data_IF_583560232581
#
_entry.id   IF_583560232581
#
_cell.length_a   1.000
_cell.length_b   1.000
_cell.length_c   1.000
_cell.angle_alpha   90.00
_cell.angle_beta   90.00
_cell.angle_gamma   90.00
#
_symmetry.space_group_name_H-M   'P 1'
#
loop_
_entity.id
_entity.type
_entity.pdbx_description
1 polymer ?
#
# COMPACT_ATOMS: atom_id res chain seq x y z
N UNK A 1 -2.44 37.60 -12.08
CA UNK A 1 -3.83 36.33 -12.19
C UNK A 1 -2.74 35.30 -11.76
N UNK A 2 -3.41 34.84 -10.14
CA UNK A 2 -2.95 33.31 -10.33
C UNK A 2 -3.58 32.05 -11.09
N UNK A 3 -2.56 31.50 -11.17
CA UNK A 3 -2.94 30.19 -12.23
C UNK A 3 -4.08 29.42 -11.04
N UNK A 4 -4.89 29.19 -12.01
CA UNK A 4 -6.12 28.18 -11.61
C UNK A 4 -6.15 27.01 -10.90
N UNK A 5 -4.74 26.15 -10.70
CA UNK A 5 -4.01 25.55 -9.60
C UNK A 5 -4.13 25.93 -8.32
N UNK A 6 -3.22 27.40 -8.34
CA UNK A 6 -2.69 27.76 -7.36
C UNK A 6 -4.42 28.34 -6.95
N UNK A 7 -5.06 28.81 -7.27
CA UNK A 7 -7.07 29.35 -7.24
C UNK A 7 -7.75 28.23 -6.42
N UNK A 8 -7.22 27.08 -7.52
CA UNK A 8 -7.99 25.32 -6.64
C UNK A 8 -7.71 25.30 -5.54
N UNK A 9 -5.96 25.07 -5.16
CA UNK A 9 -5.62 24.01 -4.39
C UNK A 9 -4.42 24.82 -3.98
N UNK A 10 -4.60 26.09 -3.71
CA UNK A 10 -3.26 26.85 -2.70
C UNK A 10 -1.98 26.48 -3.11
N UNK A 11 -1.51 27.23 -2.13
CA UNK A 11 -0.12 27.24 -2.14
C UNK A 11 0.52 26.14 -0.92
N UNK A 12 -0.71 25.57 -0.43
CA UNK A 12 -0.69 24.57 1.21
C UNK A 12 -0.51 23.26 0.35
N UNK A 13 0.30 22.74 1.25
CA UNK A 13 0.49 20.90 1.69
C UNK A 13 -0.16 20.16 -0.11
N UNK A 14 1.00 20.18 -0.55
CA UNK A 14 0.97 19.10 -1.96
C UNK A 14 1.06 17.83 -1.68
N UNK A 15 0.17 17.17 -2.00
CA UNK A 15 0.30 15.34 -1.93
C UNK A 15 1.59 15.32 -2.58
N UNK A 16 2.05 13.80 -1.60
CA UNK A 16 2.94 13.11 -2.07
C UNK A 16 3.34 12.99 -3.49
N UNK A 17 3.81 13.10 -3.99
CA UNK A 17 4.81 11.97 -5.29
C UNK A 17 5.02 11.18 -5.38
N UNK A 18 4.49 9.91 -5.67
CA UNK A 18 4.49 8.68 -5.44
C UNK A 18 4.07 8.02 -6.49
N UNK A 19 4.92 7.06 -7.01
CA UNK A 19 3.87 6.17 -7.86
C UNK A 19 2.64 5.79 -7.84
N UNK A 20 1.95 5.62 -9.18
CA UNK A 20 0.08 5.28 -9.28
C UNK A 20 -0.02 4.04 -9.25
N UNK A 21 0.89 3.40 -9.47
CA UNK A 21 1.32 1.63 -8.89
C UNK A 21 1.92 1.21 -8.33
N UNK A 22 1.33 0.42 -6.87
CA UNK A 22 2.17 -0.57 -5.97
C UNK A 22 1.55 -2.06 -6.42
N UNK A 23 3.47 -2.81 -6.77
CA UNK A 23 3.36 -3.91 -6.93
C UNK A 23 3.80 -4.83 -5.83
N UNK A 24 3.03 -5.89 -5.25
CA UNK A 24 3.65 -6.89 -4.43
C UNK A 24 4.54 -7.97 -5.01
N UNK A 25 5.35 -8.36 -4.06
CA UNK A 25 6.11 -9.82 -4.88
C UNK A 25 6.60 -10.14 -3.36
N UNK A 26 6.21 -11.69 -3.00
CA UNK A 26 6.42 -12.25 -1.77
C UNK A 26 7.62 -13.01 -1.83
N UNK A 27 8.60 -13.25 -3.17
CA UNK A 27 9.64 -14.58 -3.07
C UNK A 27 10.67 -13.05 -3.66
N UNK A 28 12.16 -13.44 -3.33
CA UNK A 28 13.02 -13.17 -3.37
C UNK A 28 13.29 -12.74 -5.28
N UNK A 29 12.99 -14.06 -6.10
CA UNK A 29 12.81 -14.10 -7.84
C UNK A 29 11.47 -13.26 -8.14
N UNK A 30 10.45 -13.05 -6.96
CA UNK A 30 9.78 -12.14 -7.95
C UNK A 30 10.38 -10.85 -7.21
N UNK A 31 10.55 -9.84 -6.40
CA UNK A 31 11.01 -8.89 -6.40
C UNK A 31 12.08 -8.45 -6.93
N UNK A 32 13.27 -9.34 -7.30
CA UNK A 32 13.99 -9.16 -8.71
C UNK A 32 13.30 -8.82 -9.96
N UNK A 33 12.19 -9.42 -10.29
CA UNK A 33 11.90 -10.00 -11.81
C UNK A 33 10.96 -8.62 -11.93
N UNK A 34 10.55 -8.05 -10.78
CA UNK A 34 10.02 -6.33 -9.99
C UNK A 34 10.89 -5.24 -10.65
N UNK A 35 12.42 -5.26 -10.11
CA UNK A 35 13.24 -4.51 -10.51
C UNK A 35 13.49 -5.01 -12.06
N UNK A 36 13.54 -5.71 -12.53
CA UNK A 36 14.24 -5.48 -13.71
C UNK A 36 12.86 -5.17 -14.78
N UNK A 37 11.34 -5.67 -14.35
CA UNK A 37 10.54 -4.54 -15.07
C UNK A 37 10.59 -3.18 -14.51
N UNK A 38 11.29 -2.27 -13.36
CA UNK A 38 11.33 -1.03 -13.84
C UNK A 38 12.25 -0.19 -14.33
N UNK A 39 13.31 -1.24 -14.33
CA UNK A 39 14.54 -1.24 -15.54
C UNK A 39 13.86 -0.86 -16.71
N UNK A 40 12.97 -1.39 -17.09
CA UNK A 40 12.36 -1.47 -18.77
C UNK A 40 11.09 -0.42 -18.92
N UNK A 41 10.27 0.20 -17.73
CA UNK A 41 9.33 0.84 -17.30
C UNK A 41 9.39 2.27 -16.93
N UNK A 42 10.94 2.16 -16.34
CA UNK A 42 11.14 3.52 -16.09
C UNK A 42 10.37 3.57 -14.13
N UNK A 43 10.98 4.41 -13.17
CA UNK A 43 10.49 4.60 -12.39
C UNK A 43 8.68 5.05 -11.90
N UNK A 44 7.75 4.36 -12.83
CA UNK A 44 6.36 4.23 -12.91
C UNK A 44 5.25 3.44 -11.68
N UNK A 45 6.54 2.61 -10.96
CA UNK A 45 5.15 1.71 -10.00
C UNK A 45 6.81 1.55 -8.77
N UNK A 46 6.01 1.40 -7.84
CA UNK A 46 6.98 0.71 -6.98
C UNK A 46 6.93 -0.66 -6.34
N UNK A 47 7.65 -1.00 -5.31
CA UNK A 47 7.45 -2.57 -4.68
C UNK A 47 7.23 -2.90 -3.80
N UNK A 48 6.52 -3.54 -3.33
CA UNK A 48 6.26 -3.81 -1.49
C UNK A 48 6.81 -5.54 -2.05
N UNK A 49 8.07 -5.79 -1.14
CA UNK A 49 8.16 -6.99 -0.26
C UNK A 49 7.41 -7.53 0.57
N UNK A 50 7.13 -8.62 0.66
CA UNK A 50 5.79 -8.72 1.39
C UNK A 50 6.37 -10.02 2.35
N UNK A 51 6.11 -9.49 3.90
CA UNK A 51 6.60 -10.49 4.71
C UNK A 51 4.90 -11.38 5.18
N UNK A 52 3.99 -10.79 5.05
CA UNK A 52 2.84 -11.59 5.13
C UNK A 52 2.45 -12.87 4.51
N UNK A 53 1.09 -12.57 3.52
CA UNK A 53 0.08 -13.34 3.15
C UNK A 53 0.95 -13.82 1.80
N UNK A 54 1.68 -13.01 1.19
CA UNK A 54 2.56 -13.68 -0.26
C UNK A 54 3.65 -14.32 0.18
N UNK A 55 4.19 -14.22 1.50
CA UNK A 55 5.41 -14.64 1.81
C UNK A 55 5.31 -16.47 2.78
N UNK A 56 6.59 -17.02 2.33
CA UNK A 56 6.53 -18.84 2.69
C UNK A 56 6.49 -18.34 4.33
N UNK A 57 5.57 -19.57 4.82
CA UNK A 57 5.33 -19.55 6.39
C UNK A 57 6.77 -20.29 7.20
N UNK A 58 7.08 -19.95 8.52
CA UNK A 58 8.07 -20.48 8.64
C UNK A 58 9.24 -20.16 8.50
N UNK A 59 9.53 -19.30 8.05
CA UNK A 59 10.76 -18.66 7.57
C UNK A 59 11.28 -17.03 7.60
N UNK A 60 10.28 -16.49 8.82
CA UNK A 60 10.30 -15.02 8.63
C UNK A 60 11.23 -14.22 8.75
N UNK A 61 12.33 -14.92 9.78
CA UNK A 61 13.70 -14.17 9.73
C UNK A 61 13.96 -13.73 8.88
N UNK A 62 14.89 -15.10 7.81
CA UNK A 62 15.42 -15.40 7.12
C UNK A 62 14.76 -14.56 6.09
N UNK A 63 13.23 -14.66 5.65
CA UNK A 63 12.68 -13.73 4.91
C UNK A 63 12.69 -12.16 4.33
N UNK A 64 12.46 -11.79 6.02
CA UNK A 64 13.10 -10.27 6.32
C UNK A 64 14.82 -9.86 5.98
N UNK A 65 15.49 -10.60 6.46
CA UNK A 65 17.21 -10.42 5.86
C UNK A 65 17.35 -10.73 4.52
N UNK A 66 16.70 -11.51 3.85
CA UNK A 66 16.65 -11.62 2.22
C UNK A 66 16.15 -9.82 1.98
N UNK A 67 14.61 -9.34 2.36
CA UNK A 67 14.61 -8.29 1.99
C UNK A 67 15.48 -6.73 2.29
N UNK A 68 16.00 -7.29 3.72
CA UNK A 68 17.15 -6.39 3.95
C UNK A 68 18.47 -6.37 2.63
N UNK A 69 18.78 -7.59 2.57
CA UNK A 69 19.58 -7.60 1.32
C UNK A 69 19.08 -7.33 -0.51
N UNK A 70 18.04 -7.49 -0.19
CA UNK A 70 17.83 -7.04 -2.01
C UNK A 70 17.30 -5.42 -2.10
N UNK A 71 17.05 -5.09 -1.30
CA UNK A 71 16.66 -3.34 -1.22
C UNK A 71 17.86 -2.51 -1.28
N UNK A 72 19.11 -3.36 -0.40
CA UNK A 72 20.31 -2.39 -0.33
C UNK A 72 21.33 -2.60 -1.42
N UNK A 73 20.61 -3.49 -2.41
CA UNK A 73 21.48 -3.84 -3.80
C UNK A 73 21.53 -3.21 -4.47
N UNK A 74 21.97 -3.59 -5.91
CA UNK A 74 22.35 -2.54 -7.15
C UNK A 74 21.07 -3.07 -8.05
N UNK A 75 20.30 -4.60 -7.47
CA UNK A 75 19.45 -4.47 -8.33
C UNK A 75 18.28 -3.44 -8.06
N UNK A 76 17.93 -2.71 -6.91
CA UNK A 76 16.86 -2.12 -7.07
C UNK A 76 17.37 -0.81 -7.45
N UNK A 77 16.71 -0.66 -8.94
CA UNK A 77 17.26 0.95 -9.50
C UNK A 77 17.57 1.74 -9.34
N UNK A 78 15.99 2.32 -8.57
CA UNK A 78 15.30 3.77 -8.10
C UNK A 78 15.04 4.17 -6.65
N UNK A 79 15.53 3.10 -5.94
CA UNK A 79 15.52 2.97 -4.45
C UNK A 79 13.73 2.54 -4.15
N UNK A 80 12.92 2.47 -5.35
CA UNK A 80 11.79 2.33 -4.88
C UNK A 80 10.81 0.80 -4.58
N UNK A 81 11.84 0.53 -3.41
CA UNK A 81 10.86 -0.92 -2.88
C UNK A 81 10.67 -0.59 -1.15
N UNK A 82 9.23 -0.66 -0.61
CA UNK A 82 9.19 -0.91 0.57
C UNK A 82 8.97 -2.26 0.96
N UNK A 83 8.24 -2.62 2.10
CA UNK A 83 7.80 -3.99 2.27
C UNK A 83 6.73 -3.75 2.95
N UNK A 84 5.68 -5.50 3.32
CA UNK A 84 4.56 -5.24 4.20
C UNK A 84 5.00 -5.92 5.37
N UNK A 85 5.03 -5.48 6.73
CA UNK A 85 5.42 -6.16 7.49
C UNK A 85 3.60 -7.60 8.33
N UNK A 86 4.57 -8.16 9.31
CA UNK A 86 2.91 -9.00 9.74
C UNK A 86 1.99 -8.15 10.23
N UNK A 87 1.35 -8.83 10.69
CA UNK A 87 -0.34 -8.00 11.32
C UNK A 87 0.08 -8.10 12.97
N UNK A 88 -0.94 -7.17 13.51
CA UNK A 88 -0.84 -6.61 14.88
C UNK A 88 -0.65 -7.94 15.60
N UNK A 89 -0.90 -9.05 15.44
CA UNK A 89 -1.86 -10.18 16.11
C UNK A 89 -0.59 -11.63 15.81
N UNK A 90 0.13 -11.00 14.99
CA UNK A 90 1.53 -12.17 14.58
C UNK A 90 2.53 -12.05 15.60
N UNK A 91 2.92 -12.76 16.27
CA UNK A 91 4.26 -12.81 16.93
C UNK A 91 4.88 -12.08 16.46
N UNK A 92 5.57 -12.68 15.31
CA UNK A 92 6.91 -11.61 14.70
C UNK A 92 6.79 -10.67 13.95
N UNK A 93 5.42 -9.67 14.27
CA UNK A 93 5.51 -8.13 13.35
C UNK A 93 6.90 -7.43 14.14
N UNK A 94 7.38 -7.53 15.31
CA UNK A 94 8.27 -6.88 16.02
C UNK A 94 9.75 -7.00 15.51
N UNK A 95 9.48 -8.21 15.20
CA UNK A 95 11.13 -9.11 14.89
C UNK A 95 11.30 -8.37 13.24
N UNK A 96 10.26 -8.17 12.34
CA UNK A 96 10.19 -7.72 11.05
C UNK A 96 10.92 -6.19 11.41
N UNK A 97 10.26 -5.60 11.99
CA UNK A 97 10.49 -4.25 12.31
C UNK A 97 12.27 -4.12 12.45
N UNK A 98 12.65 -5.25 13.74
CA UNK A 98 13.74 -4.72 13.83
C UNK A 98 14.80 -5.28 13.35
N UNK A 99 14.47 -6.60 12.34
CA UNK A 99 15.02 -6.69 11.31
C UNK A 99 15.31 -5.66 10.21
N UNK A 100 14.07 -4.90 9.18
CA UNK A 100 13.91 -4.40 8.03
C UNK A 100 14.59 -3.19 8.87
N UNK A 101 14.18 -2.16 9.53
CA UNK A 101 14.17 -1.12 10.29
C UNK A 101 15.91 -0.66 9.93
N UNK A 102 16.78 -1.12 11.06
CA UNK A 102 18.36 -1.11 11.29
C UNK A 102 18.87 -1.66 9.97
N UNK A 103 18.19 -2.44 8.89
CA UNK A 103 18.72 -3.44 8.28
C UNK A 103 18.76 -2.62 6.80
N UNK A 104 17.91 -1.97 6.63
CA UNK A 104 17.27 -1.24 5.28
C UNK A 104 16.85 0.18 5.46
N UNK A 105 16.37 0.51 6.77
CA UNK A 105 15.57 1.70 6.96
C UNK A 105 15.44 2.93 6.01
N UNK A 106 17.02 3.50 5.78
CA UNK A 106 17.51 4.49 4.63
C UNK A 106 17.41 4.25 3.69
N UNK A 107 17.08 3.45 2.99
CA UNK A 107 16.63 2.81 1.20
C UNK A 107 15.16 2.16 1.53
N UNK A 108 14.49 1.86 2.12
CA UNK A 108 13.47 1.68 2.29
C UNK A 108 11.96 2.66 1.64
N UNK A 109 11.26 2.32 0.58
CA UNK A 109 10.09 3.53 0.04
C UNK A 109 9.40 4.19 1.20
N UNK A 110 8.79 2.80 2.16
CA UNK A 110 7.89 2.84 3.01
C UNK A 110 7.69 1.27 3.70
N UNK A 111 7.17 1.45 4.81
CA UNK A 111 6.55 0.17 5.39
C UNK A 111 4.97 -0.17 5.25
N UNK A 112 4.34 -0.97 5.23
CA UNK A 112 2.72 -1.26 4.65
C UNK A 112 2.71 -1.68 6.14
N UNK A 113 1.62 -1.32 6.70
CA UNK A 113 1.00 -2.22 7.91
C UNK A 113 -0.49 -2.66 7.82
N UNK A 114 -0.93 -4.22 7.94
CA UNK A 114 -1.71 -5.16 7.38
C UNK A 114 -2.39 -4.92 8.80
N UNK A 115 -3.70 -5.20 8.24
CA UNK A 115 -5.51 -5.83 8.89
C UNK A 115 -5.26 -5.33 10.86
N UNK A 116 -4.64 -4.13 10.74
CA UNK A 116 -5.12 -3.56 12.21
C UNK A 116 -6.44 -3.47 11.80
N UNK A 117 -7.17 -3.65 13.52
CA UNK A 117 -8.58 -3.79 13.61
C UNK A 117 -8.56 -3.01 14.73
N UNK A 118 -7.79 -1.75 14.91
CA UNK A 118 -8.32 -0.75 15.64
C UNK A 118 -7.08 0.80 15.38
N UNK A 119 -7.01 1.46 15.81
CA UNK A 119 -6.48 2.75 15.67
C UNK A 119 -5.67 2.63 16.59
N UNK A 120 -5.70 1.99 17.58
CA UNK A 120 -4.56 1.66 18.61
C UNK A 120 -3.11 0.78 18.43
N UNK A 121 -3.85 -0.09 17.37
CA UNK A 121 -2.96 -1.38 17.06
C UNK A 121 -2.01 -0.94 15.37
N UNK A 122 -2.73 -0.17 15.09
CA UNK A 122 -1.89 0.41 13.78
C UNK A 122 -0.86 1.64 14.71
N UNK A 123 -1.48 2.23 15.51
CA UNK A 123 -0.30 3.52 16.70
C UNK A 123 0.94 2.82 16.92
N UNK A 124 0.43 2.14 17.60
CA UNK A 124 1.85 0.87 18.20
C UNK A 124 2.61 0.87 17.39
N UNK A 125 2.34 0.31 16.24
CA UNK A 125 3.15 0.00 15.19
C UNK A 125 3.75 0.98 14.55
N UNK A 126 3.21 1.97 14.30
CA UNK A 126 3.57 3.03 14.25
C UNK A 126 4.52 3.79 15.06
N UNK A 127 4.72 3.77 16.05
CA UNK A 127 4.94 4.36 17.19
C UNK A 127 6.28 3.28 17.58
N UNK A 128 6.45 1.88 17.13
CA UNK A 128 7.27 1.14 17.36
C UNK A 128 8.55 0.87 15.96
N UNK A 129 8.06 1.15 15.12
CA UNK A 129 9.07 2.08 13.64
C UNK A 129 9.42 3.05 13.97
N UNK A 130 9.06 4.14 14.35
CA UNK A 130 9.24 5.26 14.77
C UNK A 130 10.61 4.80 15.89
N UNK A 131 10.54 4.78 16.95
CA UNK A 131 10.91 4.24 17.92
C UNK A 131 12.53 3.09 17.62
N UNK A 132 12.26 2.26 16.72
CA UNK A 132 13.26 1.32 16.12
C UNK A 132 14.29 2.31 15.34
N UNK A 133 13.38 2.94 14.26
CA UNK A 133 14.44 3.79 13.63
C UNK A 133 15.36 5.17 13.83
N UNK A 134 14.78 5.87 15.10
CA UNK A 134 15.56 6.69 16.24
C UNK A 134 16.76 5.72 16.39
N UNK A 135 16.24 4.43 17.00
CA UNK A 135 17.80 3.21 18.13
C UNK A 135 18.67 3.33 17.13
N UNK A 136 18.00 3.09 16.05
CA UNK A 136 19.11 2.80 14.19
C UNK A 136 19.30 3.89 14.15
N UNK A 137 19.52 5.09 14.64
CA UNK A 137 20.52 6.01 14.03
C UNK A 137 19.82 7.05 12.67
N UNK A 138 18.04 6.29 11.93
CA UNK A 138 17.83 6.93 11.24
C UNK A 138 17.52 8.35 11.32
N UNK A 139 17.62 9.38 10.67
CA UNK A 139 17.18 10.47 10.66
C UNK A 139 16.04 10.68 9.49
N UNK A 140 16.00 10.42 8.66
CA UNK A 140 14.71 10.21 8.00
C UNK A 140 13.46 9.96 8.00
N UNK A 141 12.15 10.48 8.18
CA UNK A 141 10.85 9.75 8.28
C UNK A 141 10.98 8.56 7.20
N UNK A 142 10.72 7.21 7.58
CA UNK A 142 9.72 6.06 7.03
C UNK A 142 8.70 6.37 6.72
N UNK A 143 8.24 6.32 5.16
CA UNK A 143 7.10 6.72 5.29
C UNK A 143 6.06 5.16 5.42
N UNK A 144 4.78 5.35 6.23
CA UNK A 144 3.90 4.19 6.48
C UNK A 144 2.87 4.19 5.54
N UNK A 145 2.87 3.01 4.83
CA UNK A 145 1.08 2.77 4.56
C UNK A 145 0.06 1.75 5.39
N UNK A 146 -1.15 1.98 5.43
CA UNK A 146 -1.75 1.75 6.01
C UNK A 146 -3.09 0.80 5.69
N UNK A 147 -3.16 -0.49 5.45
CA UNK A 147 -4.24 -1.58 4.98
C UNK A 147 -5.79 -1.06 6.14
N UNK A 148 -6.33 -0.72 5.14
CA UNK A 148 -8.18 -0.50 5.72
C UNK A 148 -8.76 -1.62 4.74
N UNK A 149 -8.71 -2.77 5.56
CA UNK A 149 -9.32 -3.96 5.18
C UNK A 149 -9.82 -4.78 6.57
N UNK A 150 -10.06 -4.47 7.56
CA UNK A 150 -11.20 -5.11 8.87
C UNK A 150 -12.17 -3.43 9.22
N UNK A 151 -13.23 -4.29 9.66
CA UNK A 151 -14.18 -3.16 10.43
C UNK A 151 -13.76 -2.22 11.16
N UNK A 152 -13.16 -2.73 12.14
CA UNK A 152 -12.26 -1.53 12.97
C UNK A 152 -11.14 -0.57 12.58
N UNK A 153 -10.34 -1.19 11.18
CA UNK A 153 -9.26 0.47 10.68
C UNK A 153 -10.61 0.69 10.20
N UNK A 154 -11.37 0.38 9.09
CA UNK A 154 -12.78 1.42 8.61
C UNK A 154 -12.92 2.23 9.40
N UNK A 155 -13.50 1.66 10.93
CA UNK A 155 -13.97 2.20 11.87
C UNK A 155 -13.43 3.75 12.38
N UNK A 156 -12.32 3.51 12.45
CA UNK A 156 -10.99 4.55 12.70
C UNK A 156 -9.98 5.01 12.03
N UNK A 157 -10.52 4.83 10.65
CA UNK A 157 -10.25 5.14 9.30
C UNK A 157 -9.16 7.01 9.44
N UNK A 158 -9.91 8.22 10.04
CA UNK A 158 -10.03 9.42 10.10
C UNK A 158 -8.73 9.47 11.55
N UNK A 159 -8.90 8.84 12.18
CA UNK A 159 -7.60 8.87 12.94
C UNK A 159 -6.34 8.14 12.56
N UNK A 160 -6.70 7.07 11.88
CA UNK A 160 -5.14 6.31 11.41
C UNK A 160 -4.68 7.30 10.16
N UNK A 161 -5.68 7.92 9.53
CA UNK A 161 -4.88 9.08 8.69
C UNK A 161 -4.44 9.76 9.12
N UNK A 162 -4.34 10.25 10.64
CA UNK A 162 -3.60 11.44 11.17
C UNK A 162 -2.29 11.31 11.95
N UNK A 163 -2.24 9.90 12.31
CA UNK A 163 -0.78 8.96 12.28
C UNK A 163 0.60 9.37 11.58
N UNK A 164 1.30 9.98 12.84
CA UNK A 164 2.65 10.82 11.57
C UNK A 164 3.30 9.72 10.74
N UNK A 165 4.33 10.37 9.81
CA UNK A 165 4.60 9.56 8.66
C UNK A 165 3.94 8.42 8.17
N UNK A 166 2.22 8.52 8.17
CA UNK A 166 1.28 7.49 7.33
C UNK A 166 1.30 8.64 6.11
N UNK A 167 1.17 8.10 4.83
CA UNK A 167 1.43 9.02 3.72
C UNK A 167 0.33 8.34 2.59
N UNK A 168 0.33 7.12 3.16
CA UNK A 168 -1.15 5.67 2.15
C UNK A 168 -1.72 5.39 2.89
N UNK A 169 -3.45 5.21 2.62
CA UNK A 169 -4.62 4.36 3.39
C UNK A 169 -4.38 3.26 1.89
N UNK A 170 -4.84 2.38 2.26
CA UNK A 170 -4.61 1.02 0.94
C UNK A 170 -6.13 1.04 1.50
N UNK A 171 -7.24 0.39 0.51
CA UNK A 171 -8.44 -0.35 0.54
C UNK A 171 -7.93 -2.12 0.23
N UNK A 172 -8.05 -2.43 1.47
CA UNK A 172 -7.81 -4.50 0.78
C UNK A 172 -9.26 -4.99 1.02
N UNK A 173 -9.52 -5.00 -0.10
CA UNK A 173 -11.06 -5.42 -0.58
C UNK A 173 -11.15 -7.02 -0.18
N UNK A 174 -10.31 -7.58 -0.19
CA UNK A 174 -10.44 -9.65 0.05
C UNK A 174 -10.54 -9.96 1.66
N UNK A 175 -9.91 -9.40 2.45
CA UNK A 175 -9.85 -9.52 3.99
C UNK A 175 -11.58 -8.22 4.21
N UNK A 176 -11.46 -7.51 4.08
CA UNK A 176 -12.68 -6.35 4.18
C UNK A 176 -13.79 -6.88 3.85
N UNK A 177 -13.79 -7.82 2.75
CA UNK A 177 -15.15 -8.66 2.13
C UNK A 177 -15.69 -10.14 3.18
N UNK A 178 -14.22 -10.69 3.42
CA UNK A 178 -14.54 -11.91 4.33
C UNK A 178 -14.59 -11.70 5.71
N UNK A 179 -14.40 -10.33 6.24
CA UNK A 179 -15.14 -9.86 7.38
C UNK A 179 -16.23 -9.86 7.49
N UNK A 180 -17.05 -9.81 6.57
CA UNK A 180 -18.35 -9.87 6.38
C UNK A 180 -18.95 -11.21 6.86
N UNK A 181 -18.01 -12.08 7.02
CA UNK A 181 -19.02 -13.78 6.92
C UNK A 181 -20.07 -14.28 6.06
N UNK A 182 -19.69 -13.74 5.05
CA UNK A 182 -20.85 -14.12 3.90
C UNK A 182 -22.00 -12.51 3.33
N UNK A 183 -22.12 -11.79 4.20
CA UNK A 183 -23.14 -10.68 4.14
C UNK A 183 -22.82 -10.22 2.94
N UNK A 184 -21.68 -10.19 2.52
CA UNK A 184 -20.83 -9.44 0.77
C UNK A 184 -20.64 -10.89 0.63
N UNK A 185 -21.13 -11.26 -0.55
CA UNK A 185 -20.90 -12.63 -1.62
C UNK A 185 -19.48 -12.23 -2.20
N UNK A 186 -18.82 -12.98 -2.02
CA UNK A 186 -17.59 -13.27 -2.65
C UNK A 186 -17.40 -12.84 -4.02
N UNK A 187 -18.34 -13.19 -4.86
CA UNK A 187 -18.37 -12.53 -6.09
C UNK A 187 -18.79 -10.96 -6.20
N UNK A 188 -18.81 -9.98 -4.93
CA UNK A 188 -18.39 -8.82 -5.27
C UNK A 188 -16.84 -8.24 -5.40
N UNK A 189 -16.10 -9.32 -5.00
CA UNK A 189 -14.60 -9.14 -4.73
C UNK A 189 -14.28 -8.66 -6.69
N UNK A 190 -14.97 -9.21 -7.14
CA UNK A 190 -14.36 -8.50 -9.26
C UNK A 190 -15.74 -7.53 -9.33
N UNK A 191 -15.27 -7.10 -10.51
CA UNK A 191 -15.80 -5.99 -11.04
C UNK A 191 -17.79 -6.96 -11.94
N UNK A 192 -18.30 -5.86 -12.20
CA UNK A 192 -18.70 -4.97 -11.46
C UNK A 192 -18.87 -4.52 -9.79
N UNK A 193 -19.03 -6.17 -9.56
CA UNK A 193 -19.92 -5.69 -8.17
C UNK A 193 -19.03 -5.21 -7.07
N UNK A 194 -17.11 -5.12 -6.90
CA UNK A 194 -16.84 -4.18 -5.76
C UNK A 194 -16.46 -2.56 -6.06
N UNK A 195 -17.62 -2.14 -7.00
CA UNK A 195 -17.65 -0.78 -6.97
C UNK A 195 -18.94 -0.70 -6.72
N UNK A 196 -20.04 -1.08 -6.88
CA UNK A 196 -21.81 -1.37 -6.98
C UNK A 196 -22.08 -1.98 -5.75
N UNK A 197 -21.69 -2.77 -4.92
CA UNK A 197 -22.24 -3.27 -3.75
C UNK A 197 -22.03 -2.20 -2.81
N UNK A 198 -23.29 -2.16 -2.24
CA UNK A 198 -23.05 -0.73 -1.38
C UNK A 198 -22.17 -0.19 -0.28
N UNK A 199 -22.18 -1.53 0.63
CA UNK A 199 -20.93 -1.84 1.98
C UNK A 199 -19.63 -1.57 1.47
N UNK A 200 -19.26 -2.09 0.13
CA UNK A 200 -17.82 -1.88 -0.68
C UNK A 200 -17.76 -0.67 -0.94
N UNK A 201 -18.76 -0.11 -1.87
CA UNK A 201 -18.54 1.69 -2.36
C UNK A 201 -18.34 2.28 -0.69
N UNK A 202 -19.43 2.52 -0.31
CA UNK A 202 -19.33 3.41 0.88
C UNK A 202 -18.05 3.20 1.53
N UNK A 203 -17.07 1.97 2.02
CA UNK A 203 -16.29 1.67 2.44
C UNK A 203 -15.02 2.14 1.59
N UNK A 204 -14.97 2.14 0.50
CA UNK A 204 -14.11 2.70 -0.48
C UNK A 204 -14.59 4.48 -0.31
N UNK A 205 -15.36 4.98 -0.53
CA UNK A 205 -15.61 6.41 -0.45
C UNK A 205 -15.04 7.11 1.44
N UNK A 206 -15.24 5.94 2.12
CA UNK A 206 -14.70 6.81 3.64
C UNK A 206 -13.74 6.65 3.48
N UNK A 207 -12.26 5.58 2.98
CA UNK A 207 -10.89 5.80 2.76
C UNK A 207 -10.48 6.83 1.93
N UNK A 208 -10.92 7.11 0.98
CA UNK A 208 -10.51 8.08 0.28
C UNK A 208 -11.17 9.41 0.91
N UNK A 209 -12.28 9.94 1.43
CA UNK A 209 -12.10 10.91 2.10
C UNK A 209 -11.14 11.12 3.02
N UNK A 210 -11.00 10.18 4.12
CA UNK A 210 -10.28 10.12 5.38
C UNK A 210 -8.64 10.69 4.51
N UNK A 211 -8.16 9.96 3.54
CA UNK A 211 -7.02 10.28 3.08
C UNK A 211 -6.88 11.62 2.44
N UNK A 212 -7.89 12.02 1.81
CA UNK A 212 -7.67 13.45 1.41
C UNK A 212 -7.59 14.18 1.75
N UNK A 213 -8.44 14.51 2.92
CA UNK A 213 -8.79 15.30 3.76
C UNK A 213 -7.33 15.44 4.65
N UNK A 214 -6.68 14.63 5.09
CA UNK A 214 -5.52 14.62 5.72
C UNK A 214 -3.68 14.86 4.69
N UNK A 215 -4.04 14.80 3.58
CA UNK A 215 -3.28 15.15 2.55
C UNK A 215 -2.41 14.18 2.19
N UNK A 216 -2.73 12.64 2.50
CA UNK A 216 -2.12 11.19 2.07
C UNK A 216 -2.96 10.65 0.82
N UNK A 217 -2.32 10.06 0.20
CA UNK A 217 -2.73 8.97 -0.74
C UNK A 217 -3.86 8.36 -0.31
N UNK A 218 -4.81 7.90 -1.16
CA UNK A 218 -5.99 6.77 -1.13
C UNK A 218 -5.36 5.61 -2.30
N UNK A 219 -5.02 3.95 -1.88
CA UNK A 219 -5.04 3.21 -2.80
C UNK A 219 -5.84 2.41 -3.23
N UNK A 220 -6.31 2.22 -4.28
CA UNK A 220 -7.51 1.10 -4.89
C UNK A 220 -6.96 -0.16 -4.09
N UNK A 221 -7.69 -0.94 -4.32
CA UNK A 221 -7.20 -2.84 -4.06
C UNK A 221 -7.11 -3.68 -5.26
N UNK A 222 -6.51 -4.44 -5.67
CA UNK A 222 -6.24 -5.07 -6.67
C UNK A 222 -7.43 -5.55 -7.75
N UNK A 223 -7.16 -5.90 -9.08
CA UNK A 223 -8.04 -6.75 -9.46
C UNK A 223 -8.20 -8.04 -9.45
N UNK A 224 -8.72 -8.98 -9.03
CA UNK A 224 -8.86 -10.39 -9.06
C UNK A 224 -8.51 -10.85 -11.14
N UNK A 225 -9.05 -10.17 -11.80
CA UNK A 225 -8.77 -10.97 -13.20
C UNK A 225 -7.48 -10.51 -13.65
N UNK A 226 -6.43 -11.49 -13.15
CA UNK A 226 -5.12 -11.10 -12.71
C UNK A 226 -4.08 -11.15 -14.48
N UNK A 227 -5.26 -11.79 -15.19
CA UNK A 227 -4.56 -12.06 -17.00
C UNK A 227 -5.39 -11.04 -17.99
N UNK A 228 -6.38 -10.59 -17.21
CA UNK A 228 -6.96 -9.50 -18.31
C UNK A 228 -6.43 -8.05 -18.00
N UNK A 229 -5.42 -7.38 -18.32
CA UNK A 229 -5.10 -6.46 -18.00
C UNK A 229 -6.08 -5.07 -19.03
N UNK A 230 -7.00 -5.53 -19.87
CA UNK A 230 -7.88 -4.45 -19.77
C UNK A 230 -9.16 -4.29 -18.36
N UNK A 231 -9.44 -5.45 -17.89
CA UNK A 231 -9.90 -5.45 -16.81
C UNK A 231 -9.89 -4.49 -16.17
N UNK A 232 -8.26 -4.75 -15.64
CA UNK A 232 -6.95 -4.25 -14.74
C UNK A 232 -7.42 -2.48 -15.03
N UNK A 233 -7.22 -2.42 -16.35
CA UNK A 233 -7.26 -1.00 -16.86
C UNK A 233 -8.38 -0.04 -16.29
N UNK A 234 -9.92 -1.00 -16.54
CA UNK A 234 -11.30 -0.60 -16.61
C UNK A 234 -11.38 -0.37 -14.97
N UNK A 235 -11.13 -1.09 -13.99
CA UNK A 235 -10.72 -0.72 -12.48
C UNK A 235 -10.56 0.06 -12.01
N UNK A 236 -9.20 0.46 -12.79
CA UNK A 236 -8.07 1.77 -12.03
C UNK A 236 -8.99 2.83 -12.48
N UNK A 237 -9.07 3.19 -14.01
CA UNK A 237 -10.15 3.94 -14.31
C UNK A 237 -11.18 4.56 -13.81
N UNK A 238 -12.15 3.60 -13.46
CA UNK A 238 -13.33 3.98 -12.82
C UNK A 238 -13.07 4.08 -10.68
N UNK A 239 -11.66 3.69 -10.13
CA UNK A 239 -11.24 3.67 -8.91
C UNK A 239 -11.03 4.98 -9.05
N UNK A 240 -9.87 5.69 -10.17
CA UNK A 240 -9.40 7.24 -10.29
C UNK A 240 -10.88 8.18 -10.33
N UNK A 241 -11.77 7.92 -11.57
CA UNK A 241 -12.28 9.45 -11.70
C UNK A 241 -13.91 9.15 -11.11
N UNK A 242 -14.27 7.92 -10.33
CA UNK A 242 -15.64 8.24 -9.44
C UNK A 242 -15.43 8.01 -8.04
N UNK A 243 -13.87 7.39 -7.72
CA UNK A 243 -14.19 7.42 -6.52
C UNK A 243 -13.17 8.19 -5.59
N UNK A 244 -12.40 8.90 -6.74
CA UNK A 244 -10.96 9.78 -6.86
C UNK A 244 -9.61 8.86 -5.90
N UNK A 245 -9.69 7.78 -6.24
CA UNK A 245 -8.04 6.89 -5.76
C UNK A 245 -7.33 7.28 -6.24
N UNK A 246 -5.88 7.59 -6.29
CA UNK A 246 -4.69 8.48 -7.02
C UNK A 246 -3.82 7.14 -7.14
N UNK A 247 -4.10 5.57 -6.96
CA UNK A 247 -3.56 4.81 -6.57
C UNK A 247 -3.46 3.63 -6.62
N UNK A 248 -3.27 2.35 -7.14
CA UNK A 248 -3.97 1.11 -6.92
C UNK A 248 -2.90 -0.28 -6.66
N UNK A 249 -3.10 -1.00 -6.27
CA UNK A 249 -2.37 -2.31 -5.90
C UNK A 249 -2.53 -2.78 -7.32
N UNK A 250 -1.41 -3.82 -7.33
CA UNK A 250 -0.70 -4.91 -8.50
C UNK A 250 -0.03 -6.12 -7.98
N UNK A 251 -1.15 -7.06 -7.70
CA UNK A 251 -0.06 -8.84 -7.90
C UNK A 251 0.03 -9.27 -8.72
N UNK A 252 -0.15 -8.89 -10.16
CA UNK A 252 0.44 -9.57 -11.17
C UNK A 252 1.09 -8.48 -12.37
N UNK A 253 2.46 -8.74 -12.96
CA UNK A 253 3.23 -8.23 -13.87
C UNK A 253 2.26 -7.80 -15.08
N UNK A 254 1.45 -8.18 -15.58
CA UNK A 254 0.55 -7.31 -16.57
C UNK A 254 -0.67 -6.59 -16.18
N UNK A 255 -0.53 -6.39 -14.87
CA UNK A 255 -1.64 -5.80 -14.38
C UNK A 255 -0.73 -3.90 -14.28
N UNK A 256 0.93 -3.75 -14.04
CA UNK A 256 1.34 -2.44 -13.80
C UNK A 256 1.25 -1.83 -14.77
N UNK A 257 1.55 -1.83 -15.71
CA UNK A 257 1.53 -0.88 -17.24
C UNK A 257 -0.11 -0.44 -17.48
N UNK A 258 -1.12 -1.24 -16.96
CA UNK A 258 -2.76 -0.44 -17.36
C UNK A 258 -3.00 -0.17 -16.27
N UNK A 259 -2.58 -0.17 -14.97
CA UNK A 259 -3.24 0.45 -13.86
C UNK A 259 -2.08 2.30 -13.84
N UNK A 260 -1.30 2.23 -14.66
CA UNK A 260 0.23 3.35 -14.70
C UNK A 260 -0.80 3.90 -15.89
N UNK A 261 -1.15 3.61 -16.86
CA UNK A 261 -1.80 3.88 -17.66
C UNK A 261 -3.13 4.72 -17.71
N UNK A 262 -4.14 4.02 -16.89
CA UNK A 262 -5.36 4.67 -16.58
C UNK A 262 -5.33 5.59 -14.74
N UNK A 263 -4.38 5.45 -14.04
CA UNK A 263 -4.04 6.45 -13.10
C UNK A 263 -3.47 8.15 -13.63
N UNK A 264 -3.25 7.73 -14.92
CA UNK A 264 -2.36 9.24 -15.16
C UNK A 264 -3.12 10.55 -15.25
N UNK A 265 -2.47 11.58 -14.81
CA UNK A 265 -3.26 12.89 -14.99
C UNK A 265 -4.47 13.32 -15.70
#
# INVERSE_FOLDING_TARGET
>A
MTHPKEALFGSGDNLPIIPSCEHFAGSEKLILKGFEMQKKLGPVFDITCDCEDGAETGKEVAHAEMIVRVVNSDANPYGMAGTRIHDFDHPDWRQDIDILVPGAGEKLAYITIPKSTSYEDAKTQVEYIQATAKKAGITREIPIHVLIETHGALRDVEKTATLPWVQVLDFGLMDFVSGYQGAIPASNMRSPGQFEHRLIAAAKAKVVQAALSNHIIPCHNVTLDLKNPYQTYKDAEKARNEFGFMRMWSIYPTQVQAIVDAMKP
#
